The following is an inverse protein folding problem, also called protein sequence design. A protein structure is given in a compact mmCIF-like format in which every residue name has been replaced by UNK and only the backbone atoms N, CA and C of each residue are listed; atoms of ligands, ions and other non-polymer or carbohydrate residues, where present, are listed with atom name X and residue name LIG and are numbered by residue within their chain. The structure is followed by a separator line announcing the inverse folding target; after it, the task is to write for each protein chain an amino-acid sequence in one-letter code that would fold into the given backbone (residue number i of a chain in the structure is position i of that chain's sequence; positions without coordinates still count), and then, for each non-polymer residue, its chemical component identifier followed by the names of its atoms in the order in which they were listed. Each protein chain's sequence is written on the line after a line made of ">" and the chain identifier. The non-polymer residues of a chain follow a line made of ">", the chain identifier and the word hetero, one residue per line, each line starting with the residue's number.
data_IF_098416915509
#
_entry.id   IF_098416915509
#
_cell.length_a   1.000
_cell.length_b   1.000
_cell.length_c   1.000
_cell.angle_alpha   90.00
_cell.angle_beta   90.00
_cell.angle_gamma   90.00
#
_symmetry.space_group_name_H-M   'P 1'
#
loop_
_entity.id
_entity.type
_entity.pdbx_description
1 polymer ?
#
# COMPACT_ATOMS: atom_id res chain seq x y z
N UNK A 1 -23.69 -23.12 -2.93
CA UNK A 1 -22.43 -23.34 -3.10
C UNK A 1 -21.41 -22.09 -3.31
N UNK A 2 -21.10 -22.07 -2.39
CA UNK A 2 -19.27 -21.19 -2.09
C UNK A 2 -18.31 -21.67 -3.46
N UNK A 3 -18.06 -20.62 -4.34
CA UNK A 3 -16.78 -20.31 -5.39
C UNK A 3 -15.95 -20.82 -4.75
N UNK A 4 -15.20 -22.18 -4.73
CA UNK A 4 -13.75 -22.55 -4.18
C UNK A 4 -12.76 -21.24 -5.50
N UNK A 5 -12.23 -20.17 -4.88
CA UNK A 5 -12.07 -18.91 -5.79
C UNK A 5 -11.02 -19.26 -6.31
N UNK A 6 -9.65 -20.04 -5.91
CA UNK A 6 -8.52 -20.50 -6.75
C UNK A 6 -7.68 -21.67 -6.26
N UNK A 7 -7.12 -22.05 -7.13
CA UNK A 7 -5.96 -23.54 -6.96
C UNK A 7 -4.34 -23.09 -7.04
N UNK A 8 -3.76 -23.83 -6.00
CA UNK A 8 -2.31 -23.59 -6.76
C UNK A 8 -1.69 -24.39 -7.91
N UNK A 9 -2.89 -25.21 -8.66
CA UNK A 9 -2.82 -26.36 -10.04
C UNK A 9 -2.25 -25.07 -10.81
N UNK A 10 -1.20 -25.40 -11.62
CA UNK A 10 -0.30 -24.64 -13.24
C UNK A 10 0.55 -23.44 -12.45
N UNK A 11 0.29 -23.45 -10.99
CA UNK A 11 1.25 -22.21 -10.22
C UNK A 11 2.64 -22.39 -10.83
N UNK A 12 3.05 -21.54 -11.45
CA UNK A 12 4.52 -21.59 -11.60
C UNK A 12 5.60 -22.02 -10.42
N UNK A 13 4.58 -21.42 -9.34
CA UNK A 13 5.79 -21.18 -8.01
C UNK A 13 5.11 -22.96 -7.15
N UNK A 14 4.39 -23.42 -7.48
CA UNK A 14 3.64 -24.79 -6.84
C UNK A 14 4.80 -26.15 -6.74
N UNK A 15 5.35 -26.24 -6.02
CA UNK A 15 6.47 -27.25 -5.66
C UNK A 15 5.90 -28.80 -5.06
N UNK A 16 5.11 -29.63 -5.92
CA UNK A 16 5.09 -30.98 -5.63
C UNK A 16 5.92 -31.78 -5.28
N UNK A 17 6.24 -32.04 -4.00
CA UNK A 17 6.98 -32.74 -3.13
C UNK A 17 6.83 -34.41 -2.99
N UNK A 18 5.55 -34.45 -2.82
CA UNK A 18 4.95 -35.72 -3.03
C UNK A 18 3.85 -35.61 -3.65
N UNK A 19 2.72 -36.85 -3.84
CA UNK A 19 1.75 -37.25 -4.44
C UNK A 19 0.40 -36.37 -2.88
N UNK A 20 0.87 -35.90 -2.22
CA UNK A 20 -0.05 -35.38 -0.82
C UNK A 20 0.83 -34.18 -0.18
N UNK A 21 2.01 -33.71 -0.54
CA UNK A 21 2.42 -32.66 -0.36
C UNK A 21 3.04 -31.06 -1.12
N UNK A 22 2.03 -30.27 -1.30
CA UNK A 22 2.90 -29.30 -2.41
C UNK A 22 3.42 -28.08 -1.01
N UNK A 23 4.67 -27.70 -2.07
CA UNK A 23 4.96 -26.31 -0.97
C UNK A 23 4.68 -25.18 -2.50
N UNK A 24 4.95 -24.28 -1.58
CA UNK A 24 5.19 -22.93 -2.41
C UNK A 24 6.94 -22.29 -2.53
N UNK A 25 6.84 -21.69 -3.43
CA UNK A 25 8.82 -21.37 -3.32
C UNK A 25 8.75 -19.63 -3.15
N UNK A 26 7.34 -19.18 -2.95
CA UNK A 26 7.59 -18.05 -2.46
C UNK A 26 7.26 -17.96 -0.99
N UNK A 27 7.02 -19.15 -0.26
CA UNK A 27 6.93 -19.25 1.27
C UNK A 27 5.31 -19.16 1.89
N UNK A 28 4.52 -18.44 0.69
CA UNK A 28 3.46 -17.81 1.28
C UNK A 28 2.32 -18.27 1.50
N UNK A 29 2.46 -20.11 1.33
CA UNK A 29 1.01 -21.16 1.30
C UNK A 29 0.86 -21.08 3.08
N UNK A 30 1.73 -21.15 3.51
CA UNK A 30 0.82 -21.49 5.00
C UNK A 30 0.30 -20.05 5.67
N UNK A 31 0.58 -19.32 5.08
CA UNK A 31 -0.16 -17.68 5.25
C UNK A 31 -1.75 -17.54 4.30
N UNK A 32 -1.73 -18.07 3.18
CA UNK A 32 -3.16 -18.45 2.79
C UNK A 32 -3.74 -19.08 3.08
N UNK A 33 -3.37 -20.14 3.93
CA UNK A 33 -4.10 -21.36 4.71
C UNK A 33 -4.58 -20.77 5.97
N UNK A 34 -3.90 -19.89 7.00
CA UNK A 34 -4.34 -19.43 7.97
C UNK A 34 -5.12 -18.19 7.76
N UNK A 35 -5.48 -17.37 6.59
CA UNK A 35 -6.26 -16.01 6.73
C UNK A 35 -7.40 -17.10 5.50
N UNK A 36 -7.71 -18.61 4.94
CA UNK A 36 -8.52 -19.04 4.24
C UNK A 36 -9.79 -18.91 5.06
N UNK A 37 -10.70 -19.02 4.79
CA UNK A 37 -12.13 -19.24 5.75
C UNK A 37 -12.28 -20.83 5.04
N UNK A 38 -11.70 -21.45 4.00
CA UNK A 38 -11.59 -22.60 3.14
C UNK A 38 -10.76 -22.73 2.70
N UNK A 39 -9.87 -24.31 3.11
CA UNK A 39 -9.09 -25.00 2.30
C UNK A 39 -9.06 -26.61 2.13
N UNK A 40 -9.01 -26.72 1.10
CA UNK A 40 -9.15 -28.33 0.83
C UNK A 40 -8.09 -28.68 0.23
N UNK A 41 -7.53 -29.94 -0.32
CA UNK A 41 -6.42 -30.22 -1.01
C UNK A 41 -7.55 -31.42 -1.93
N UNK A 42 -7.57 -31.12 -3.47
CA UNK A 42 -8.26 -31.19 -4.56
C UNK A 42 -7.21 -32.17 -5.31
N UNK A 43 -7.35 -33.36 -5.58
CA UNK A 43 -5.92 -33.96 -6.65
C UNK A 43 -4.70 -33.83 -6.59
N UNK A 44 -4.40 -33.15 -5.11
CA UNK A 44 -3.19 -33.20 -4.66
C UNK A 44 -2.55 -31.96 -4.71
N UNK A 45 -3.29 -30.85 -4.88
CA UNK A 45 -3.45 -29.55 -4.94
C UNK A 45 -4.08 -28.72 -4.20
N UNK A 46 -4.05 -27.60 -3.49
CA UNK A 46 -4.76 -27.07 -2.47
C UNK A 46 -5.31 -26.03 -3.32
N UNK A 47 -6.97 -25.69 -3.05
CA UNK A 47 -7.74 -24.90 -3.33
C UNK A 47 -7.96 -24.24 -2.00
N UNK A 48 -8.29 -22.59 -2.30
CA UNK A 48 -8.90 -21.95 -1.39
C UNK A 48 -10.11 -20.92 -1.81
N UNK A 49 -10.78 -20.15 -0.81
CA UNK A 49 -11.34 -19.25 -1.24
C UNK A 49 -10.91 -18.12 -1.01
N UNK A 50 -9.25 -17.42 -1.29
CA UNK A 50 -8.79 -16.51 -1.37
C UNK A 50 -7.57 -16.51 -2.40
N UNK A 51 -7.23 -15.67 -2.85
CA UNK A 51 -6.57 -15.02 -4.34
C UNK A 51 -5.41 -14.98 -3.62
N UNK A 52 -4.66 -15.28 -3.78
CA UNK A 52 -2.95 -15.28 -4.00
C UNK A 52 -2.25 -14.34 -5.16
N UNK A 53 -1.85 -13.03 -4.22
CA UNK A 53 -1.81 -12.02 -5.61
C UNK A 53 -0.45 -12.54 -6.57
N UNK A 54 0.24 -13.27 -5.67
CA UNK A 54 1.89 -14.04 -6.76
C UNK A 54 1.47 -15.39 -7.59
N UNK A 55 -0.07 -15.69 -7.90
CA UNK A 55 -0.43 -17.02 -8.58
C UNK A 55 -0.32 -16.51 -10.07
N UNK A 56 0.52 -17.17 -10.59
CA UNK A 56 0.73 -16.99 -12.34
C UNK A 56 1.42 -18.63 -12.69
N UNK A 57 0.83 -18.43 -14.16
CA UNK A 57 1.14 -19.79 -14.94
C UNK A 57 2.40 -19.03 -15.94
N UNK A 58 2.85 -18.11 -15.73
CA UNK A 58 4.37 -17.44 -16.74
C UNK A 58 5.14 -17.96 -15.93
N UNK A 59 6.47 -18.36 -16.71
CA UNK A 59 7.66 -18.69 -16.35
C UNK A 59 8.08 -17.37 -16.04
N UNK A 60 8.49 -16.69 -14.05
CA UNK A 60 8.88 -15.88 -13.44
C UNK A 60 10.17 -16.53 -12.22
N UNK A 61 10.69 -15.84 -12.89
CA UNK A 61 11.58 -16.05 -10.94
C UNK A 61 10.85 -15.46 -9.92
N UNK A 62 11.50 -15.66 -8.78
CA UNK A 62 10.80 -15.35 -7.28
C UNK A 62 11.05 -13.96 -7.23
N UNK A 63 12.19 -13.29 -7.72
CA UNK A 63 12.69 -11.40 -7.60
C UNK A 63 11.57 -10.92 -8.85
N UNK A 64 11.36 -11.65 -10.22
CA UNK A 64 10.89 -10.81 -11.01
C UNK A 64 9.03 -10.91 -10.51
N UNK A 65 8.72 -11.56 -10.41
CA UNK A 65 7.17 -11.60 -9.40
C UNK A 65 7.04 -10.94 -8.36
N UNK A 66 7.95 -10.53 -7.47
CA UNK A 66 8.06 -9.77 -6.11
C UNK A 66 8.42 -8.57 -6.53
N UNK A 67 8.86 -8.28 -7.38
CA UNK A 67 9.21 -6.64 -8.31
C UNK A 67 7.77 -6.35 -9.30
N UNK A 68 7.34 -7.47 -9.48
CA UNK A 68 5.94 -7.16 -10.86
C UNK A 68 5.15 -6.07 -9.85
N UNK A 69 4.74 -7.14 -8.17
CA UNK A 69 3.94 -7.26 -7.09
C UNK A 69 4.54 -5.92 -6.58
N UNK A 70 5.11 -5.38 -6.20
CA UNK A 70 5.72 -4.11 -5.41
C UNK A 70 4.68 -3.24 -5.59
N UNK A 71 4.19 -3.06 -4.47
CA UNK A 71 3.00 -1.56 -4.53
C UNK A 71 3.29 -0.52 -4.52
N UNK A 72 3.10 0.31 -5.30
CA UNK A 72 2.96 1.49 -5.84
C UNK A 72 2.59 2.42 -4.90
N UNK A 73 3.93 3.42 -4.22
CA UNK A 73 3.67 4.14 -3.58
C UNK A 73 4.05 5.79 -4.07
N UNK A 74 2.79 6.45 -3.59
CA UNK A 74 2.72 7.88 -4.06
C UNK A 74 2.90 8.71 -2.72
N UNK A 75 4.01 10.27 -2.56
CA UNK A 75 4.02 11.12 -1.10
C UNK A 75 3.36 12.31 -1.63
N UNK A 76 3.29 12.99 -0.39
CA UNK A 76 2.21 14.29 0.03
C UNK A 76 3.68 14.38 0.81
N UNK A 77 3.75 15.55 0.94
CA UNK A 77 4.69 16.41 1.71
C UNK A 77 3.96 17.45 2.03
N UNK A 78 3.59 18.01 3.40
CA UNK A 78 3.46 19.04 3.73
C UNK A 78 4.09 19.86 4.24
N UNK A 79 4.40 21.25 3.58
CA UNK A 79 5.37 22.24 4.37
C UNK A 79 4.98 23.17 4.58
N UNK A 80 5.49 22.85 6.11
CA UNK A 80 5.37 24.04 7.13
C UNK A 80 6.83 24.47 7.47
N UNK A 81 7.50 23.88 6.74
CA UNK A 81 8.52 24.64 7.10
C UNK A 81 9.44 23.96 6.09
N UNK A 82 10.48 25.16 5.25
CA UNK A 82 11.03 24.74 4.17
C UNK A 82 12.46 23.68 4.20
N UNK A 83 13.00 24.12 5.18
CA UNK A 83 14.65 23.46 5.78
C UNK A 83 14.36 22.08 5.74
N UNK A 84 13.36 21.40 6.85
CA UNK A 84 12.69 20.54 6.61
C UNK A 84 11.90 19.93 5.45
N UNK A 85 11.34 20.23 4.72
CA UNK A 85 10.54 19.76 3.42
C UNK A 85 11.70 19.65 2.32
N UNK A 86 12.57 20.73 1.85
CA UNK A 86 13.67 20.22 1.56
C UNK A 86 14.59 18.84 1.90
N UNK A 87 14.70 18.79 3.61
CA UNK A 87 15.75 17.57 4.06
C UNK A 87 14.27 16.10 3.80
N UNK A 88 13.07 15.86 3.95
CA UNK A 88 12.52 15.27 3.28
C UNK A 88 12.31 15.23 1.94
N UNK A 89 11.99 16.04 0.59
CA UNK A 89 12.61 15.75 -0.27
C UNK A 89 14.27 15.30 -0.94
N UNK A 90 14.79 15.23 0.12
CA UNK A 90 16.47 14.76 0.02
C UNK A 90 16.05 13.09 -0.13
N UNK A 91 16.03 12.91 1.53
CA UNK A 91 15.39 11.64 1.78
C UNK A 91 14.44 10.44 1.02
N UNK A 92 13.71 10.98 0.23
CA UNK A 92 12.73 10.07 -0.33
C UNK A 92 13.39 10.25 -2.22
N UNK A 93 14.56 10.65 -2.31
CA UNK A 93 14.68 11.24 -3.60
C UNK A 93 15.15 9.38 -4.79
N UNK A 94 16.05 8.96 -4.02
CA UNK A 94 16.25 7.82 -4.12
C UNK A 94 15.00 6.58 -4.18
N UNK A 95 14.08 6.84 -3.51
CA UNK A 95 13.30 5.83 -3.21
C UNK A 95 11.73 6.03 -4.67
N UNK A 96 11.67 7.08 -4.51
CA UNK A 96 10.92 7.95 -6.26
C UNK A 96 11.20 7.41 -7.54
N UNK A 97 10.69 6.88 -7.94
CA UNK A 97 10.85 6.50 -9.59
C UNK A 97 9.79 6.97 -10.22
N UNK A 98 9.63 6.94 -11.85
CA UNK A 98 9.01 7.37 -12.59
C UNK A 98 7.74 6.93 -12.36
N UNK A 99 7.07 6.21 -11.84
CA UNK A 99 5.40 5.33 -11.54
C UNK A 99 5.50 6.34 -10.11
N UNK A 100 6.23 6.61 -9.58
CA UNK A 100 5.53 7.48 -8.09
C UNK A 100 5.12 8.91 -8.67
N UNK A 101 4.30 9.14 -7.55
CA UNK A 101 4.15 10.66 -7.82
C UNK A 101 4.36 11.16 -6.46
N UNK A 102 5.18 13.06 -6.56
CA UNK A 102 5.17 12.78 -5.49
C UNK A 102 4.66 14.59 -5.38
N UNK A 103 3.84 15.08 -4.38
CA UNK A 103 2.94 16.32 -4.31
C UNK A 103 3.40 17.09 -3.07
N UNK A 104 4.17 18.02 -3.20
CA UNK A 104 4.43 19.45 -2.24
C UNK A 104 3.49 20.21 -1.70
N UNK A 105 2.96 20.47 -0.53
CA UNK A 105 1.47 20.91 -0.14
C UNK A 105 2.24 22.17 0.29
N UNK A 106 2.12 23.47 -0.24
CA UNK A 106 3.16 24.53 0.15
C UNK A 106 1.80 25.87 0.18
N UNK A 107 1.95 26.69 1.17
CA UNK A 107 1.36 28.23 1.20
C UNK A 107 2.24 29.12 0.90
N UNK A 108 3.58 28.66 1.12
CA UNK A 108 4.76 30.18 1.36
C UNK A 108 6.01 30.24 0.51
N UNK A 109 6.20 28.81 0.47
CA UNK A 109 7.67 28.51 -0.28
C UNK A 109 7.51 27.65 -1.93
N UNK A 110 6.72 28.24 -2.33
CA UNK A 110 6.39 27.88 -3.95
C UNK A 110 7.70 28.06 -5.05
N UNK A 111 8.10 29.45 -4.65
CA UNK A 111 9.32 29.50 -5.69
C UNK A 111 10.65 29.14 -5.08
N UNK A 112 10.74 28.61 -3.97
CA UNK A 112 12.02 27.72 -3.34
C UNK A 112 11.57 26.18 -3.78
N UNK A 113 10.50 25.87 -4.00
CA UNK A 113 10.42 24.43 -3.64
C UNK A 113 10.32 23.95 -5.56
N UNK A 114 10.34 25.45 -6.46
CA UNK A 114 9.98 25.11 -7.96
C UNK A 114 11.36 25.13 -8.47
N UNK A 115 12.38 25.91 -7.89
CA UNK A 115 13.92 25.65 -8.03
C UNK A 115 14.28 24.81 -7.89
N UNK A 116 13.60 23.78 -6.19
CA UNK A 116 14.37 22.53 -6.51
C UNK A 116 13.98 21.12 -6.95
N UNK A 117 12.51 21.05 -7.11
CA UNK A 117 11.70 20.05 -8.15
C UNK A 117 12.36 20.36 -9.36
N UNK A 118 12.83 21.61 -9.98
CA UNK A 118 12.99 21.87 -11.41
C UNK A 118 11.93 21.35 -12.28
N UNK A 119 12.19 20.39 -13.14
CA UNK A 119 11.40 19.91 -14.49
C UNK A 119 11.74 18.37 -14.08
N UNK A 120 11.52 17.91 -12.66
CA UNK A 120 11.07 16.16 -12.59
C UNK A 120 9.64 15.97 -13.04
N UNK A 121 9.25 15.36 -13.87
CA UNK A 121 8.02 15.24 -14.53
C UNK A 121 6.96 14.40 -13.21
N UNK A 122 7.12 14.15 -13.02
CA UNK A 122 6.34 13.44 -11.41
C UNK A 122 6.19 14.29 -10.31
N UNK A 123 7.07 15.32 -9.63
CA UNK A 123 6.75 16.46 -9.34
C UNK A 123 5.72 17.26 -9.13
N UNK A 124 5.10 17.61 -8.09
CA UNK A 124 4.25 18.46 -8.40
C UNK A 124 4.03 19.79 -7.26
N UNK A 125 3.44 20.72 -7.32
CA UNK A 125 3.27 21.42 -6.14
C UNK A 125 1.95 22.15 -5.82
N UNK A 126 1.65 22.57 -4.76
CA UNK A 126 0.02 22.62 -4.94
C UNK A 126 0.07 23.86 -3.23
N UNK A 127 -1.45 24.96 -4.29
CA UNK A 127 -1.05 26.10 -3.28
C UNK A 127 -2.55 25.95 -2.47
N UNK A 128 -2.87 25.03 -2.31
CA UNK A 128 -4.30 25.11 -1.66
C UNK A 128 -4.79 25.06 0.03
N UNK A 129 -3.76 24.67 0.62
CA UNK A 129 -3.63 23.97 1.98
C UNK A 129 -3.68 24.94 2.99
N UNK A 130 -4.09 26.70 3.07
CA UNK A 130 -3.93 27.43 4.13
C UNK A 130 -4.55 27.25 4.98
N UNK A 131 -5.86 26.51 5.55
CA UNK A 131 -6.68 25.98 5.90
C UNK A 131 -7.08 24.11 6.30
N UNK A 132 -6.01 23.43 5.88
CA UNK A 132 -6.45 22.55 6.04
C UNK A 132 -5.45 21.43 7.29
N UNK A 133 -6.12 20.78 7.48
CA UNK A 133 -5.74 19.98 8.95
C UNK A 133 -5.45 18.45 9.20
N UNK A 134 -6.35 18.05 8.64
CA UNK A 134 -6.30 16.41 8.21
C UNK A 134 -5.42 16.15 6.72
N UNK A 135 -4.78 14.77 7.36
CA UNK A 135 -4.73 14.24 5.88
C UNK A 135 -5.38 13.87 4.79
N UNK A 136 -6.63 13.52 4.89
CA UNK A 136 -7.38 13.40 3.82
C UNK A 136 -8.25 14.70 3.19
N UNK A 137 -7.82 16.07 3.97
CA UNK A 137 -7.73 17.04 2.98
C UNK A 137 -6.96 17.16 2.14
N UNK A 138 -5.38 16.83 2.76
CA UNK A 138 -4.33 16.88 1.41
C UNK A 138 -4.59 15.78 0.02
N UNK A 139 -5.00 14.56 0.77
CA UNK A 139 -5.87 13.68 -0.41
C UNK A 139 -6.80 14.02 -1.52
N UNK A 140 -7.83 14.95 -1.32
CA UNK A 140 -8.39 15.23 -1.65
C UNK A 140 -8.06 16.51 -3.19
N UNK A 141 -7.29 17.64 -2.25
CA UNK A 141 -6.57 18.14 -3.23
C UNK A 141 -6.01 18.07 -4.19
N UNK A 142 -5.02 16.48 -3.97
CA UNK A 142 -4.24 15.84 -5.03
C UNK A 142 -4.49 14.79 -5.47
N UNK A 143 -5.40 14.25 -5.18
CA UNK A 143 -6.11 13.02 -5.74
C UNK A 143 -6.07 12.80 -7.21
N UNK A 144 -6.55 14.07 -7.52
CA UNK A 144 -6.52 13.70 -9.25
C UNK A 144 -5.15 13.73 -9.95
N UNK A 145 -4.40 13.99 -9.10
CA UNK A 145 -2.44 13.56 -9.50
C UNK A 145 -2.24 12.26 -9.14
N UNK A 146 -2.80 11.78 -8.38
CA UNK A 146 -2.05 10.12 -7.64
C UNK A 146 -3.27 9.26 -8.19
N UNK A 147 -2.78 8.19 -8.88
CA UNK A 147 -3.60 7.24 -9.27
C UNK A 147 -3.48 6.04 -8.14
N UNK A 148 -3.91 4.77 -8.88
CA UNK A 148 -3.63 3.79 -7.45
C UNK A 148 -2.16 3.09 -7.49
N UNK A 149 -2.26 2.89 -6.24
CA UNK A 149 -1.62 2.56 -4.95
C UNK A 149 -1.74 3.15 -3.74
N UNK A 150 -0.75 3.20 -3.06
CA UNK A 150 -0.58 3.99 -1.74
C UNK A 150 -0.14 5.26 -1.65
N UNK A 151 -0.88 6.41 -0.86
CA UNK A 151 -0.37 7.38 -0.73
C UNK A 151 0.32 7.53 0.58
N UNK A 152 1.51 7.74 0.87
CA UNK A 152 2.23 8.49 2.26
C UNK A 152 2.47 9.76 2.45
N UNK A 153 1.72 10.68 3.57
CA UNK A 153 1.71 11.79 3.72
C UNK A 153 2.99 12.34 4.80
N UNK A 154 3.85 12.80 4.25
CA UNK A 154 4.91 13.38 5.28
C UNK A 154 4.49 14.63 5.92
N UNK A 155 5.13 15.05 7.08
CA UNK A 155 5.23 15.96 7.65
C UNK A 155 6.48 15.98 8.22
N UNK A 156 7.32 17.43 9.02
CA UNK A 156 8.18 17.98 9.09
C UNK A 156 9.28 16.98 9.92
N UNK A 157 8.93 16.05 10.73
CA UNK A 157 9.63 15.28 11.12
C UNK A 157 9.74 13.67 10.54
N UNK A 158 8.70 13.65 10.05
CA UNK A 158 8.86 12.25 9.01
C UNK A 158 9.47 11.79 8.36
N UNK A 159 10.23 10.36 8.80
CA UNK A 159 11.77 9.83 8.40
C UNK A 159 10.73 8.45 7.33
N UNK A 160 11.21 8.34 5.99
CA UNK A 160 10.82 7.42 5.14
C UNK A 160 11.94 6.50 4.59
N UNK A 161 12.39 5.33 4.93
CA UNK A 161 13.01 4.51 4.28
C UNK A 161 13.04 3.74 3.73
N UNK A 162 13.31 2.74 2.63
CA UNK A 162 12.87 1.64 1.82
C UNK A 162 12.61 0.64 2.63
N UNK A 163 13.43 0.48 3.70
CA UNK A 163 12.86 -0.84 4.81
C UNK A 163 11.32 -0.48 4.82
N UNK A 164 10.68 0.63 5.38
CA UNK A 164 9.05 0.72 6.04
C UNK A 164 8.56 0.61 4.31
N UNK A 165 8.88 0.85 3.46
CA UNK A 165 8.37 0.30 1.78
C UNK A 165 8.17 -1.26 1.72
N UNK A 166 9.31 -1.18 2.29
CA UNK A 166 9.36 -3.18 2.10
C UNK A 166 8.50 -3.89 3.04
N UNK A 167 8.65 -2.94 4.23
CA UNK A 167 7.47 -3.59 5.60
C UNK A 167 6.06 -3.39 5.11
N UNK A 168 5.77 -2.71 4.58
CA UNK A 168 4.59 -2.15 4.20
C UNK A 168 3.68 -2.85 2.90
N UNK A 169 4.89 -3.20 1.98
CA UNK A 169 4.91 -3.92 0.64
C UNK A 169 4.64 -5.84 1.62
N UNK A 170 5.43 -5.98 2.02
CA UNK A 170 4.95 -7.33 2.94
C UNK A 170 4.15 -7.88 3.41
N UNK A 171 3.66 -6.61 4.30
CA UNK A 171 2.59 -7.03 4.93
C UNK A 171 0.90 -7.01 4.02
N UNK A 172 1.32 -6.56 3.42
CA UNK A 172 -0.07 -6.22 2.17
C UNK A 172 0.03 -7.80 1.23
N UNK A 173 1.24 -7.79 0.84
CA UNK A 173 1.31 -8.96 -0.11
C UNK A 173 1.52 -10.04 -0.06
N UNK A 174 2.93 -10.55 1.20
CA UNK A 174 2.93 -11.67 1.55
C UNK A 174 1.95 -12.03 2.67
N UNK A 175 1.78 -10.93 3.59
CA UNK A 175 1.03 -11.73 5.11
C UNK A 175 -0.39 -11.30 4.18
N UNK A 176 -0.95 -10.84 3.12
CA UNK A 176 -2.03 -10.69 3.11
C UNK A 176 -3.30 -9.84 3.77
N UNK A 177 -2.56 -8.76 4.10
CA UNK A 177 -3.09 -8.03 5.11
C UNK A 177 -4.33 -6.90 4.16
N UNK A 178 -5.70 -6.56 4.42
CA UNK A 178 -5.95 -5.27 3.49
C UNK A 178 -5.74 -4.33 4.51
N UNK A 179 -4.83 -3.56 3.94
CA UNK A 179 -4.37 -2.06 4.54
C UNK A 179 -5.33 -0.98 3.46
N UNK A 180 -5.89 -0.32 4.72
CA UNK A 180 -6.44 1.03 3.91
C UNK A 180 -5.68 2.59 4.47
N UNK A 181 -5.21 1.83 5.88
CA UNK A 181 -4.80 3.11 6.11
C UNK A 181 -3.52 2.54 7.49
N UNK A 182 -2.66 3.24 7.92
CA UNK A 182 -2.20 3.86 8.63
C UNK A 182 -1.91 4.68 9.49
N UNK A 183 -2.35 4.72 10.95
CA UNK A 183 -3.13 6.07 11.46
C UNK A 183 -2.27 6.99 12.15
N UNK A 184 -0.83 6.17 12.33
CA UNK A 184 0.70 7.42 12.80
C UNK A 184 1.28 7.85 11.56
N UNK A 185 2.21 8.60 11.95
CA UNK A 185 2.85 9.50 10.94
C UNK A 185 3.73 8.41 10.68
N UNK A 186 4.17 8.19 9.73
CA UNK A 186 4.03 8.71 8.29
C UNK A 186 2.54 7.79 7.85
N UNK A 187 1.50 8.94 7.56
CA UNK A 187 0.54 8.53 7.29
C UNK A 187 0.21 7.22 6.15
N UNK A 188 -0.33 6.25 5.67
CA UNK A 188 -0.36 5.39 4.54
C UNK A 188 -1.81 5.52 4.16
N UNK A 189 -2.34 5.48 3.25
CA UNK A 189 -3.45 5.70 2.88
C UNK A 189 -3.49 4.45 1.44
N UNK A 190 -4.47 4.06 1.62
CA UNK A 190 -5.11 3.14 0.09
C UNK A 190 -5.88 4.47 -0.98
N UNK A 191 -5.55 4.01 -2.22
CA UNK A 191 -6.05 5.08 -3.06
C UNK A 191 -6.93 4.68 -3.47
N UNK A 192 -7.41 3.63 -4.01
CA UNK A 192 -8.33 3.27 -4.05
C UNK A 192 -9.50 2.88 -3.21
N UNK A 193 -9.53 2.64 -1.99
CA UNK A 193 -10.50 2.46 -0.88
C UNK A 193 -10.87 3.97 -0.57
N UNK A 194 -9.47 4.89 -0.37
CA UNK A 194 -10.11 6.55 -0.61
C UNK A 194 -10.82 7.13 -1.92
N UNK A 195 -10.95 6.56 -2.23
CA UNK A 195 -11.88 6.93 -3.82
C UNK A 195 -12.93 6.27 -3.66
N UNK A 196 -13.24 5.60 -3.13
CA UNK A 196 -14.64 4.71 -3.08
C UNK A 196 -15.45 5.53 -1.93
N UNK A 197 -14.57 5.75 -0.77
CA UNK A 197 -15.63 6.43 0.45
C UNK A 197 -15.54 8.01 0.54
N UNK A 198 -14.79 8.41 -0.51
CA UNK A 198 -14.61 10.01 -0.59
C UNK A 198 -16.25 10.47 -0.90
N UNK A 199 -17.07 9.81 -2.04
CA UNK A 199 -18.34 10.50 -2.39
C UNK A 199 -19.40 10.68 -1.20
N UNK A 200 -19.16 10.40 0.26
CA UNK A 200 -20.24 10.37 1.02
C UNK A 200 -19.61 11.67 2.09
N UNK A 201 -20.44 12.98 2.18
CA UNK A 201 -19.47 13.87 2.39
C UNK A 201 -19.76 14.06 4.18
N UNK A 202 -21.07 13.43 4.74
CA UNK A 202 -21.53 13.72 5.89
C UNK A 202 -20.81 13.03 7.41
N UNK A 203 -19.65 11.96 6.80
CA UNK A 203 -18.85 10.89 7.80
C UNK A 203 -17.00 11.51 7.02
N UNK A 204 -16.45 11.68 8.33
CA UNK A 204 -15.00 11.55 8.39
C UNK A 204 -14.75 10.12 7.31
N UNK A 205 -13.61 10.47 6.72
CA UNK A 205 -12.96 9.18 5.88
C UNK A 205 -12.85 8.02 7.30
N UNK A 206 -12.52 8.03 8.36
CA UNK A 206 -12.16 6.93 9.03
C UNK A 206 -13.34 6.16 9.29
N UNK A 207 -14.53 6.70 9.62
CA UNK A 207 -15.78 6.35 10.56
C UNK A 207 -16.23 5.62 8.90
N UNK A 208 -16.33 6.37 7.53
CA UNK A 208 -16.62 5.72 6.62
C UNK A 208 -15.91 4.15 6.57
N UNK A 209 -15.15 4.33 6.61
CA UNK A 209 -14.40 2.98 6.76
C UNK A 209 -14.26 1.55 7.97
N UNK A 210 -14.73 2.63 8.85
CA UNK A 210 -15.39 1.73 10.14
C UNK A 210 -16.79 0.91 9.62
N UNK A 211 -17.22 1.60 8.53
CA UNK A 211 -18.79 0.90 8.56
C UNK A 211 -18.59 -0.43 7.55
N UNK A 212 -17.66 -0.03 6.67
CA UNK A 212 -17.10 -0.50 5.23
C UNK A 212 -16.08 -1.76 6.12
N UNK A 213 -16.00 -2.08 7.02
CA UNK A 213 -15.44 -2.97 7.48
C UNK A 213 -16.55 -3.94 8.27
N UNK A 214 -17.26 -3.41 8.90
CA UNK A 214 -18.88 -4.03 9.57
C UNK A 214 -19.66 -4.55 8.40
N UNK A 215 -19.50 -3.74 7.17
CA UNK A 215 -20.64 -3.97 6.39
C UNK A 215 -19.98 -6.03 5.51
N UNK A 216 -18.74 -5.38 5.59
CA UNK A 216 -17.72 -6.91 4.43
C UNK A 216 -17.73 -7.41 5.47
N UNK A 217 -17.94 -7.38 6.69
CA UNK A 217 -17.06 -8.50 7.90
C UNK A 217 -15.75 -8.62 7.67
N UNK A 218 -15.13 -7.93 7.84
CA UNK A 218 -13.60 -7.56 6.88
C UNK A 218 -12.64 -7.39 8.84
N UNK A 219 -11.91 -8.14 9.46
CA UNK A 219 -11.21 -8.25 10.81
C UNK A 219 -10.87 -6.77 11.38
N UNK A 220 -9.83 -6.13 9.82
CA UNK A 220 -9.42 -4.66 10.54
C UNK A 220 -8.70 -4.62 8.86
N UNK A 221 -8.84 -2.98 8.85
CA UNK A 221 -8.49 -2.01 7.95
C UNK A 221 -7.50 -1.21 7.65
N UNK A 222 -7.95 -1.28 9.27
CA UNK A 222 -7.38 0.43 9.93
C UNK A 222 -5.60 -0.21 10.89
N UNK A 223 -4.55 0.27 10.61
CA UNK A 223 -3.31 -0.34 11.56
C UNK A 223 -2.58 0.80 12.16
N UNK A 224 -1.50 1.03 12.70
CA UNK A 224 -0.38 1.25 13.06
C UNK A 224 1.19 1.14 12.56
N UNK A 225 1.96 1.51 12.82
CA UNK A 225 3.62 0.97 12.84
C UNK A 225 3.75 -0.29 13.51
N UNK A 226 2.98 -0.14 14.54
CA UNK A 226 3.44 -1.21 15.49
C UNK A 226 2.77 -2.49 15.33
N UNK A 227 1.44 -2.43 14.72
CA UNK A 227 0.85 -3.64 14.34
C UNK A 227 1.37 -4.29 13.08
N UNK A 228 2.65 -3.36 11.94
CA UNK A 228 3.11 -3.34 11.28
C UNK A 228 4.26 -4.66 11.66
N UNK A 229 5.17 -3.60 12.10
CA UNK A 229 6.72 -4.53 12.77
C UNK A 229 6.21 -5.79 13.76
N UNK A 230 5.13 -5.85 14.70
CA UNK A 230 4.65 -7.25 14.92
C UNK A 230 4.32 -8.54 14.08
N UNK A 231 3.61 -8.13 13.06
CA UNK A 231 3.39 -8.72 12.00
C UNK A 231 4.03 -9.24 11.02
N UNK A 232 5.35 -8.33 10.71
CA UNK A 232 6.42 -8.41 9.83
C UNK A 232 7.70 -9.06 10.67
N UNK A 233 7.50 -8.92 11.70
CA UNK A 233 8.75 -10.19 12.79
C UNK A 233 9.97 -9.18 12.75
N UNK A 234 10.12 -8.10 12.99
CA UNK A 234 11.08 -6.78 12.80
C UNK A 234 11.53 -5.90 14.51
#
# INVERSE_FOLDING_TARGET
>A
MSKIGMSCKDCTFNVKENKEQTSCQLGILETIKTKSSKCEIVEGDYQFDRICNFRTTEEKTKEEILQEKYIRFHFIIVDTNIDKTLSILDSIEDLVTEDNRVCVATTENFKALSLKIGNKPNYFITNSFKDKKTVFEYMDDTFNKIKNGYTIVLHEDDKISKEYLDKVNEFINIKMNRLALIENSPFVVNNIIFKMLKGNKDLSFKDKLGELQQEQEIDSMIFTWEDIDEDTGL
#
